data_IF_249968073404
#
_entry.id   IF_249968073404
#
_cell.length_a   1.000
_cell.length_b   1.000
_cell.length_c   1.000
_cell.angle_alpha   90.00
_cell.angle_beta   90.00
_cell.angle_gamma   90.00
#
_symmetry.space_group_name_H-M   'P 1'
#
loop_
_entity.id
_entity.type
_entity.pdbx_description
1 polymer ?
#
# COMPACT_ATOMS: atom_id res chain seq x y z
N UNK A 1 18.89 -5.20 -21.79
CA UNK A 1 19.44 -3.86 -21.00
C UNK A 1 19.24 -3.69 -19.99
N UNK A 2 20.34 -4.86 -18.66
CA UNK A 2 20.12 -4.61 -17.72
C UNK A 2 20.93 -3.37 -16.49
N UNK A 3 20.14 -2.72 -15.84
CA UNK A 3 20.73 -1.81 -15.23
C UNK A 3 21.56 -1.82 -14.01
N UNK A 4 22.33 -1.30 -14.11
CA UNK A 4 23.13 -1.44 -12.91
C UNK A 4 22.99 -1.64 -11.56
N UNK A 5 23.45 -2.52 -10.51
CA UNK A 5 22.44 -3.50 -9.30
C UNK A 5 22.78 -1.31 -8.72
N UNK A 6 21.51 -1.01 -8.01
CA UNK A 6 21.52 -0.30 -7.33
C UNK A 6 20.77 -0.33 -5.90
N UNK A 7 20.96 0.48 -4.97
CA UNK A 7 19.79 -0.08 -3.76
C UNK A 7 18.53 1.05 -4.08
N UNK A 8 18.76 2.18 -5.09
CA UNK A 8 17.51 2.43 -5.31
C UNK A 8 16.68 2.04 -6.41
N UNK A 9 17.68 0.96 -6.80
CA UNK A 9 16.90 0.33 -7.60
C UNK A 9 16.02 -1.09 -6.81
N UNK A 10 16.66 -1.61 -5.83
CA UNK A 10 15.94 -2.36 -5.19
C UNK A 10 14.83 -2.16 -4.15
N UNK A 11 14.87 -0.73 -4.11
CA UNK A 11 13.57 0.18 -3.31
C UNK A 11 12.41 0.23 -4.63
N UNK A 12 12.58 0.50 -5.79
CA UNK A 12 11.93 0.72 -6.88
C UNK A 12 11.22 -0.58 -6.98
N UNK A 13 11.52 -1.81 -6.89
CA UNK A 13 11.42 -3.01 -7.32
C UNK A 13 11.03 -3.54 -5.57
N UNK A 14 11.08 -3.42 -4.95
CA UNK A 14 10.10 -3.31 -3.59
C UNK A 14 8.87 -2.61 -3.49
N UNK A 15 8.92 -0.90 -4.21
CA UNK A 15 7.55 -0.33 -4.50
C UNK A 15 6.62 -1.20 -5.34
N UNK A 16 6.83 -1.36 -6.40
CA UNK A 16 6.35 -2.28 -6.59
C UNK A 16 5.56 -3.94 -6.62
N UNK A 17 6.38 -4.11 -5.88
CA UNK A 17 6.02 -5.75 -5.48
C UNK A 17 5.33 -4.94 -4.07
N UNK A 18 5.46 -4.46 -3.52
CA UNK A 18 4.32 -3.70 -2.52
C UNK A 18 2.75 -3.28 -2.96
N UNK A 19 3.17 -2.68 -4.23
CA UNK A 19 1.82 -2.38 -4.88
C UNK A 19 1.16 -3.31 -5.52
N UNK A 20 1.91 -4.50 -6.36
CA UNK A 20 1.34 -6.10 -6.71
C UNK A 20 0.64 -6.73 -5.57
N UNK A 21 1.31 -6.55 -4.29
CA UNK A 21 0.66 -7.71 -3.24
C UNK A 21 -0.64 -7.09 -3.12
N UNK A 22 -1.01 -5.32 -2.84
CA UNK A 22 -2.29 -5.09 -2.27
C UNK A 22 -3.17 -5.20 -3.40
N UNK A 23 -3.17 -5.32 -4.72
CA UNK A 23 -3.80 -4.40 -5.89
C UNK A 23 -4.19 -5.73 -6.46
N UNK A 24 -3.10 -6.52 -6.07
CA UNK A 24 -4.01 -7.97 -6.21
C UNK A 24 -3.81 -8.21 -8.28
N UNK A 25 -2.68 -7.28 -8.18
CA UNK A 25 -2.48 -7.18 -9.80
C UNK A 25 -1.14 -6.80 -10.56
N UNK A 26 -0.75 -7.86 -11.53
CA UNK A 26 0.42 -7.91 -11.89
C UNK A 26 0.97 -6.60 -12.57
N UNK A 27 2.49 -6.40 -12.30
CA UNK A 27 3.31 -4.79 -12.88
C UNK A 27 3.15 -5.30 -14.70
N UNK A 28 3.32 -6.71 -15.10
CA UNK A 28 3.02 -7.09 -16.43
C UNK A 28 2.17 -7.13 -17.49
N UNK A 29 0.79 -6.96 -16.47
CA UNK A 29 -0.76 -7.54 -16.97
C UNK A 29 -0.70 -6.35 -17.89
N UNK A 30 -1.25 -6.74 -19.30
CA UNK A 30 -1.56 -6.29 -21.06
C UNK A 30 -1.87 -4.74 -20.67
N UNK A 31 -3.24 -4.52 -19.58
CA UNK A 31 -3.46 -3.33 -18.83
C UNK A 31 -2.07 -2.32 -18.83
N UNK A 32 -1.32 -2.44 -18.45
CA UNK A 32 -0.18 -1.59 -18.04
C UNK A 32 1.06 -1.82 -19.19
N UNK A 33 0.70 -2.09 -20.22
CA UNK A 33 1.79 -1.60 -21.58
C UNK A 33 1.58 -0.01 -22.40
N UNK A 34 2.42 0.39 -23.13
CA UNK A 34 2.02 1.02 -23.69
C UNK A 34 2.13 2.66 -23.01
N UNK A 35 3.50 2.35 -22.01
CA UNK A 35 3.54 3.98 -21.01
C UNK A 35 2.73 3.86 -19.68
N UNK A 36 1.42 2.80 -19.69
CA UNK A 36 0.89 2.49 -18.35
C UNK A 36 1.56 2.02 -17.83
N UNK A 37 1.59 1.77 -16.24
CA UNK A 37 2.31 1.07 -15.08
C UNK A 37 1.43 1.10 -13.96
N UNK A 38 1.82 0.11 -13.12
CA UNK A 38 0.90 -0.54 -11.65
C UNK A 38 0.92 1.16 -10.95
N UNK A 39 2.62 1.80 -11.04
CA UNK A 39 2.68 2.89 -10.28
C UNK A 39 1.52 4.03 -10.57
N UNK A 40 1.26 4.38 -11.96
CA UNK A 40 0.36 5.23 -12.70
C UNK A 40 -0.75 5.06 -12.07
N UNK A 41 -1.38 3.76 -12.33
CA UNK A 41 -2.88 2.87 -11.72
C UNK A 41 -2.94 3.43 -10.63
N UNK A 42 -2.53 3.08 -9.20
CA UNK A 42 -2.53 3.35 -8.01
C UNK A 42 -2.42 5.04 -7.69
N UNK A 43 -1.91 5.74 -8.48
CA UNK A 43 -1.55 7.02 -8.00
C UNK A 43 -2.46 7.66 -8.38
N UNK A 44 -3.31 7.69 -9.64
CA UNK A 44 -4.64 8.07 -10.63
C UNK A 44 -5.57 7.52 -9.45
N UNK A 45 -5.39 6.78 -8.63
CA UNK A 45 -6.80 6.29 -7.56
C UNK A 45 -6.78 6.80 -6.19
N UNK A 46 -5.68 7.19 -6.17
CA UNK A 46 -5.44 7.50 -4.18
C UNK A 46 -5.86 8.88 -4.27
N UNK A 47 -6.58 9.28 -2.99
CA UNK A 47 -7.04 8.24 -1.64
C UNK A 47 -8.29 7.70 -2.30
N UNK A 48 -9.23 8.16 -3.42
CA UNK A 48 -10.96 8.66 -3.42
C UNK A 48 -11.50 7.15 -3.83
N UNK A 49 -10.55 6.46 -4.60
CA UNK A 49 -10.68 5.02 -4.77
C UNK A 49 -10.12 4.17 -4.19
N UNK A 50 -9.48 3.82 -3.18
CA UNK A 50 -8.85 2.98 -2.59
C UNK A 50 -9.49 1.54 -2.63
N UNK A 51 -10.38 1.30 -2.45
CA UNK A 51 -11.28 0.23 -2.25
C UNK A 51 -11.35 -0.10 -3.46
N UNK A 52 -11.59 0.05 -4.71
CA UNK A 52 -11.53 -0.20 -6.18
C UNK A 52 -10.60 -0.74 -7.01
N UNK A 53 -9.07 -0.15 -6.33
CA UNK A 53 -7.92 -0.54 -6.54
C UNK A 53 -7.19 -1.88 -5.50
N UNK A 54 -7.68 -1.97 -4.34
CA UNK A 54 -7.24 -3.04 -3.68
C UNK A 54 -7.65 -4.26 -4.11
N UNK A 55 -7.07 -5.39 -3.56
CA UNK A 55 -7.28 -6.73 -4.05
C UNK A 55 -8.78 -7.42 -3.28
N UNK A 56 -9.64 -7.60 -3.96
CA UNK A 56 -11.04 -8.15 -3.47
C UNK A 56 -10.71 -8.58 -2.41
N UNK A 57 -9.53 -9.87 -2.09
CA UNK A 57 -9.70 -10.78 -0.86
C UNK A 57 -9.02 -10.13 0.33
N UNK A 58 -8.68 -9.09 0.43
CA UNK A 58 -7.85 -8.26 1.25
C UNK A 58 -9.62 -7.38 1.67
N UNK A 59 -10.37 -6.88 0.78
CA UNK A 59 -11.58 -5.88 0.88
C UNK A 59 -12.40 -7.27 1.62
N UNK A 60 -12.63 -8.58 1.01
CA UNK A 60 -13.38 -9.30 1.87
C UNK A 60 -12.92 -9.97 3.00
N UNK A 61 -11.86 -9.69 3.92
CA UNK A 61 -10.99 -9.93 4.64
C UNK A 61 -11.52 -8.67 6.05
N UNK A 62 -11.64 -7.19 5.34
CA UNK A 62 -12.04 -6.29 6.03
C UNK A 62 -13.52 -6.32 6.74
N UNK A 63 -14.24 -7.20 5.40
CA UNK A 63 -15.70 -7.37 5.97
C UNK A 63 -16.25 -8.66 7.02
N UNK A 64 -15.07 -9.27 7.03
CA UNK A 64 -15.27 -10.88 7.80
C UNK A 64 -15.15 -10.30 8.80
N UNK A 65 -14.09 -9.32 9.54
CA UNK A 65 -13.68 -9.04 10.52
C UNK A 65 -14.45 -7.12 11.63
N UNK A 66 -15.84 -7.63 10.64
CA UNK A 66 -16.82 -7.17 11.23
C UNK A 66 -16.35 -5.38 11.77
N UNK A 67 -16.06 -4.40 10.47
CA UNK A 67 -15.66 -3.01 10.11
C UNK A 67 -16.72 -2.51 9.34
N UNK A 68 -18.09 -2.66 9.13
CA UNK A 68 -19.05 -2.70 7.93
C UNK A 68 -19.46 -1.12 7.77
N UNK A 69 -18.76 -0.23 8.50
CA UNK A 69 -19.25 1.14 8.38
C UNK A 69 -18.36 1.65 7.06
N UNK A 70 -18.93 1.37 5.73
CA UNK A 70 -18.39 2.11 4.69
C UNK A 70 -18.71 3.50 4.49
N UNK A 71 -19.45 4.18 5.03
CA UNK A 71 -19.74 5.71 5.52
C UNK A 71 -18.45 6.47 5.18
N UNK A 72 -17.24 5.86 6.36
CA UNK A 72 -16.65 6.76 7.32
C UNK A 72 -15.31 6.71 6.91
N UNK A 73 -14.88 6.77 6.01
CA UNK A 73 -13.49 6.82 5.31
C UNK A 73 -12.41 7.22 5.95
N UNK A 74 -12.63 8.53 6.99
CA UNK A 74 -12.04 9.56 7.88
C UNK A 74 -11.63 8.31 9.43
N UNK A 75 -12.52 7.68 9.71
CA UNK A 75 -12.39 6.91 11.06
C UNK A 75 -12.31 5.27 10.56
N UNK A 76 -12.26 4.66 9.56
CA UNK A 76 -11.77 3.34 8.92
C UNK A 76 -10.49 3.18 8.61
N UNK A 77 -9.34 3.01 10.10
CA UNK A 77 -8.29 2.49 10.30
C UNK A 77 -7.85 1.62 9.19
N UNK A 78 -8.37 0.80 8.83
CA UNK A 78 -8.17 -0.17 7.71
C UNK A 78 -7.82 0.58 6.27
N UNK A 79 -8.99 1.11 6.25
CA UNK A 79 -8.98 1.67 4.58
C UNK A 79 -7.56 3.08 4.77
N UNK A 80 -6.95 3.69 5.84
CA UNK A 80 -5.86 4.22 6.37
C UNK A 80 -4.85 3.52 6.32
N UNK A 81 -4.61 2.32 6.49
CA UNK A 81 -3.36 1.50 6.71
C UNK A 81 -3.18 1.01 4.88
N UNK A 82 -4.06 0.73 4.23
CA UNK A 82 -4.41 0.76 3.01
C UNK A 82 -3.25 2.05 2.41
N UNK A 83 -4.11 3.21 2.43
CA UNK A 83 -3.75 4.41 1.95
C UNK A 83 -2.38 4.55 2.08
N UNK A 84 -1.79 4.30 3.44
CA UNK A 84 -0.80 4.14 3.93
C UNK A 84 0.47 3.40 3.01
N UNK A 85 0.55 1.96 2.77
CA UNK A 85 0.70 1.06 2.64
C UNK A 85 0.91 1.71 0.90
N UNK A 86 -0.14 2.00 0.12
CA UNK A 86 0.10 2.56 -1.32
C UNK A 86 0.94 3.81 -1.23
N UNK A 87 0.40 4.83 -0.70
CA UNK A 87 1.61 6.08 -0.28
C UNK A 87 2.95 5.45 -0.35
N UNK A 88 3.52 4.62 0.65
CA UNK A 88 4.95 4.03 0.79
C UNK A 88 5.12 2.85 -0.68
N UNK A 89 4.51 2.66 -1.29
CA UNK A 89 4.48 1.73 -2.36
C UNK A 89 5.01 2.80 -3.51
N UNK A 90 4.14 4.22 -3.77
CA UNK A 90 4.25 5.25 -4.72
C UNK A 90 5.67 5.85 -4.12
N UNK A 91 6.02 6.03 -3.23
CA UNK A 91 7.08 6.82 -3.16
C UNK A 91 8.63 5.77 -3.20
N UNK A 92 8.20 4.73 -3.06
CA UNK A 92 9.08 3.24 -3.64
C UNK A 92 9.81 3.21 -4.40
N UNK A 93 8.57 3.62 -5.27
CA UNK A 93 8.57 2.86 -7.17
C UNK A 93 8.43 4.49 -8.01
N UNK A 94 8.95 5.79 -7.31
CA UNK A 94 8.50 7.19 -8.17
C UNK A 94 9.95 6.54 -9.22
N UNK A 95 9.91 7.33 -10.93
CA UNK A 95 10.55 7.15 -11.37
C UNK A 95 11.79 7.79 -11.16
N UNK A 96 12.45 8.69 -11.15
CA UNK A 96 13.40 9.17 -10.36
C UNK A 96 13.78 8.53 -9.27
N UNK A 97 15.39 7.71 -9.39
CA UNK A 97 15.79 7.00 -8.42
C UNK A 97 16.44 8.26 -6.45
N UNK A 98 16.08 9.61 -7.12
CA UNK A 98 16.73 10.64 -6.11
C UNK A 98 14.61 11.06 -5.30
N UNK A 99 13.86 10.51 -6.13
CA UNK A 99 12.53 11.10 -5.11
C UNK A 99 11.82 9.58 -4.61
N UNK A 100 12.98 8.50 -4.65
CA UNK A 100 12.91 7.04 -3.92
C UNK A 100 13.21 7.79 -2.77
N UNK A 101 12.49 7.06 -1.84
CA UNK A 101 12.76 7.54 -0.52
C UNK A 101 13.03 6.08 0.18
N UNK A 102 14.06 6.00 1.53
CA UNK A 102 15.17 5.49 1.76
C UNK A 102 14.19 3.80 2.75
N UNK A 103 15.12 2.90 2.30
CA UNK A 103 14.57 1.62 3.05
C UNK A 103 14.33 1.62 4.37
N UNK A 104 14.88 2.44 5.40
CA UNK A 104 15.11 2.72 6.93
C UNK A 104 13.63 3.57 6.81
N UNK A 105 13.32 4.51 6.02
CA UNK A 105 11.93 5.18 6.49
C UNK A 105 10.86 4.48 5.84
N UNK A 106 10.95 3.27 4.85
CA UNK A 106 10.11 2.76 4.60
C UNK A 106 9.96 1.66 5.88
N UNK A 107 10.66 1.07 6.44
CA UNK A 107 10.55 0.36 7.76
C UNK A 107 10.41 1.04 9.08
N UNK A 108 10.58 2.59 9.29
CA UNK A 108 9.85 2.83 10.09
C UNK A 108 8.30 2.88 10.13
N UNK A 109 8.29 3.82 8.62
CA UNK A 109 6.82 3.84 8.55
C UNK A 109 5.60 2.80 8.15
N UNK A 110 6.40 1.39 8.00
CA UNK A 110 5.42 0.33 7.96
C UNK A 110 5.48 -0.62 9.74
N UNK A 111 6.60 -0.30 10.33
CA UNK A 111 6.46 -0.60 11.95
C UNK A 111 5.46 0.55 12.04
N UNK A 112 4.94 1.54 12.29
CA UNK A 112 3.92 2.51 12.53
C UNK A 112 2.90 2.49 12.20
N UNK A 113 2.24 1.91 11.63
CA UNK A 113 1.18 1.21 10.54
C UNK A 113 1.02 -0.05 11.18
N UNK A 114 1.96 -1.39 11.37
CA UNK A 114 2.17 -2.38 12.27
C UNK A 114 1.52 -2.03 13.58
N UNK A 115 2.37 -1.03 14.31
CA UNK A 115 1.87 -0.94 15.70
C UNK A 115 0.46 -0.14 15.86
N UNK A 116 -0.01 0.50 14.97
CA UNK A 116 -1.32 0.75 15.11
C UNK A 116 -2.43 0.14 14.98
N UNK A 117 -1.80 -0.81 13.57
CA UNK A 117 -2.69 -2.56 13.63
C UNK A 117 -2.58 -3.46 14.82
N UNK A 118 -1.58 -3.33 15.46
CA UNK A 118 -1.60 -4.08 16.98
C UNK A 118 -2.54 -3.27 18.32
N UNK A 119 -2.18 -2.30 18.04
CA UNK A 119 -2.83 -1.32 19.03
C UNK A 119 -4.52 -1.52 19.16
N UNK A 120 -5.22 -1.75 17.57
CA UNK A 120 -6.61 -1.69 17.43
C UNK A 120 -7.16 -3.54 17.96
N UNK A 121 -6.21 -4.68 17.96
CA UNK A 121 -6.38 -5.63 18.36
C UNK A 121 -6.46 -6.33 19.61
N UNK A 122 -5.69 -5.25 20.70
CA UNK A 122 -6.03 -5.33 22.40
C UNK A 122 -7.42 -5.28 22.57
N UNK A 123 -8.64 -6.09 23.20
CA UNK A 123 -9.56 -5.41 24.19
C UNK A 123 -9.27 -4.43 24.82
N UNK A 124 -9.12 -3.45 24.98
CA UNK A 124 -9.54 -2.88 26.59
C UNK A 124 -10.07 -3.78 27.26
N UNK A 125 -8.62 -4.08 28.57
CA UNK A 125 -9.06 -5.16 29.94
C UNK A 125 -9.99 -4.32 30.46
N UNK A 126 -10.82 -4.43 31.05
CA UNK A 126 -11.59 -3.98 32.26
C UNK A 126 -10.61 -3.51 32.92
N UNK A 127 -10.12 -2.24 33.50
CA UNK A 127 -9.71 -2.29 35.19
C UNK A 127 -11.02 -1.94 35.93
N UNK A 128 -11.29 -3.48 36.26
CA UNK A 128 -12.42 -2.96 37.31
C UNK A 128 -11.54 -2.76 38.31
#
# INVERSE_FOLDING_TARGET
>A
MGSELSTKGDVYSYGILLLEMFTGKRPIDERFREGLSLHNFVKAALPERIIEITDPNLVQERVRRGTPNVNNFGNDWYLQCLNSLFEIGLACSAESPNERIDMSDVATKLCSIKDKLHSTRLPREVRT
#
